data_IF_922478115804
#
_entry.id   IF_922478115804
#
_cell.length_a   1.000
_cell.length_b   1.000
_cell.length_c   1.000
_cell.angle_alpha   90.00
_cell.angle_beta   90.00
_cell.angle_gamma   90.00
#
_symmetry.space_group_name_H-M   'P 1'
#
loop_
_entity.id
_entity.type
_entity.pdbx_description
1 polymer ?
#
# COMPACT_ATOMS: atom_id res chain seq x y z
N UNK A 1 -23.54 80.01 8.36
CA UNK A 1 -24.08 78.88 9.72
C UNK A 1 -24.07 77.87 8.86
N UNK A 2 -22.90 76.48 8.63
CA UNK A 2 -22.05 76.31 9.56
C UNK A 2 -22.23 74.84 9.60
N UNK A 3 -21.51 73.98 8.87
CA UNK A 3 -21.45 72.70 8.95
C UNK A 3 -20.17 71.79 9.90
N UNK A 4 -20.62 71.00 10.26
CA UNK A 4 -19.88 70.67 11.40
C UNK A 4 -20.31 69.37 12.28
N UNK A 5 -20.65 68.52 11.70
CA UNK A 5 -21.21 66.84 12.10
C UNK A 5 -20.72 65.66 11.32
N UNK A 6 -19.23 64.91 11.37
CA UNK A 6 -19.11 64.01 10.31
C UNK A 6 -18.51 62.83 11.20
N UNK A 7 -16.77 64.01 11.91
CA UNK A 7 -15.76 63.41 12.09
C UNK A 7 -15.76 62.41 13.12
N UNK A 8 -16.85 62.17 14.19
CA UNK A 8 -16.80 61.46 15.27
C UNK A 8 -17.38 59.96 15.00
N UNK A 9 -18.08 59.93 14.12
CA UNK A 9 -18.75 58.32 13.42
C UNK A 9 -17.56 57.97 12.60
N UNK A 10 -16.52 58.54 11.72
CA UNK A 10 -15.50 57.89 11.24
C UNK A 10 -14.82 57.34 12.26
N UNK A 11 -14.32 58.03 13.28
CA UNK A 11 -12.99 57.50 14.29
C UNK A 11 -13.44 56.43 14.85
N UNK A 12 -14.76 56.09 15.59
CA UNK A 12 -15.46 55.56 16.30
C UNK A 12 -15.77 54.22 15.41
N UNK A 13 -15.88 53.98 14.20
CA UNK A 13 -15.75 52.90 13.25
C UNK A 13 -14.65 52.73 12.57
N UNK A 14 -13.11 53.82 12.54
CA UNK A 14 -12.42 52.74 12.82
C UNK A 14 -11.69 52.14 13.85
N UNK A 15 -12.12 52.44 14.63
CA UNK A 15 -11.34 51.64 15.94
C UNK A 15 -12.55 50.40 16.14
N UNK A 16 -13.42 50.21 15.63
CA UNK A 16 -13.98 49.15 15.78
C UNK A 16 -13.58 47.96 14.43
N UNK A 17 -13.41 48.48 13.61
CA UNK A 17 -12.86 47.88 12.71
C UNK A 17 -11.12 47.19 12.72
N UNK A 18 -10.37 48.05 13.25
CA UNK A 18 -8.86 48.16 14.09
C UNK A 18 -9.60 47.01 14.87
N UNK A 19 -10.35 46.77 15.49
CA UNK A 19 -10.66 45.54 16.69
C UNK A 19 -10.87 44.20 16.06
N UNK A 20 -11.89 44.36 15.20
CA UNK A 20 -12.15 43.24 14.51
C UNK A 20 -10.82 42.64 13.80
N UNK A 21 -9.91 43.58 13.22
CA UNK A 21 -9.14 42.90 12.32
C UNK A 21 -7.89 42.40 13.56
N UNK A 22 -7.89 42.79 14.83
CA UNK A 22 -7.03 42.41 15.32
C UNK A 22 -7.51 41.24 16.10
N UNK A 23 -8.98 41.14 15.86
CA UNK A 23 -9.50 39.75 16.55
C UNK A 23 -9.31 38.51 15.78
N UNK A 24 -9.30 38.82 14.37
CA UNK A 24 -9.19 38.06 13.08
C UNK A 24 -7.57 37.73 13.26
N UNK A 25 -6.87 38.79 13.03
CA UNK A 25 -5.33 37.95 12.83
C UNK A 25 -5.16 37.21 14.18
N UNK A 26 -5.26 37.33 15.45
CA UNK A 26 -5.04 36.59 16.51
C UNK A 26 -5.94 35.26 16.92
N UNK A 27 -7.37 35.29 15.94
CA UNK A 27 -7.52 33.89 15.82
C UNK A 27 -6.88 32.87 15.10
N UNK A 28 -6.60 33.55 14.01
CA UNK A 28 -5.43 33.29 12.61
C UNK A 28 -4.07 32.47 13.17
N UNK A 29 -3.43 33.49 13.93
CA UNK A 29 -1.88 33.08 14.94
C UNK A 29 -2.24 32.10 15.37
N UNK A 30 -3.40 31.72 16.52
CA UNK A 30 -3.84 30.97 17.62
C UNK A 30 -3.59 29.58 16.15
N UNK A 31 -4.69 29.38 15.35
CA UNK A 31 -5.24 28.42 14.41
C UNK A 31 -3.28 27.94 14.15
N UNK A 32 -2.66 28.75 13.43
CA UNK A 32 -1.65 28.88 12.95
C UNK A 32 -0.37 28.20 14.14
N UNK A 33 -0.38 28.42 15.29
CA UNK A 33 0.29 28.05 16.32
C UNK A 33 -0.05 26.31 16.21
N UNK A 34 -1.10 26.01 16.24
CA UNK A 34 -1.89 24.86 16.42
C UNK A 34 -1.29 23.74 15.44
N UNK A 35 -1.59 24.35 14.09
CA UNK A 35 -1.30 23.86 13.03
C UNK A 35 0.29 23.50 12.63
N UNK A 36 1.35 24.46 13.22
CA UNK A 36 2.45 24.50 13.30
C UNK A 36 3.31 23.90 14.71
N UNK A 37 2.47 23.10 15.41
CA UNK A 37 3.11 22.65 17.07
C UNK A 37 4.39 21.88 16.29
N UNK A 38 5.13 21.75 17.44
CA UNK A 38 6.58 20.96 17.32
C UNK A 38 6.53 19.49 16.96
N UNK A 39 5.17 19.16 17.23
CA UNK A 39 4.84 17.58 16.66
C UNK A 39 4.27 16.73 15.01
N UNK A 40 4.02 17.93 14.49
CA UNK A 40 3.01 17.49 13.40
C UNK A 40 4.47 16.83 12.57
N UNK A 41 5.74 17.39 12.37
CA UNK A 41 6.69 16.90 11.46
C UNK A 41 6.85 15.14 11.78
N UNK A 42 7.06 15.06 12.97
CA UNK A 42 7.14 13.91 14.10
C UNK A 42 5.85 12.60 13.89
N UNK A 43 4.71 13.17 13.74
CA UNK A 43 3.77 12.73 13.39
C UNK A 43 3.48 12.32 12.00
N UNK A 44 3.42 12.70 10.71
CA UNK A 44 3.90 12.61 9.39
C UNK A 44 4.76 11.79 8.98
N UNK A 45 6.27 11.54 9.73
CA UNK A 45 7.14 10.81 9.74
C UNK A 45 6.79 9.11 9.90
N UNK A 46 5.63 9.14 11.49
CA UNK A 46 5.70 8.08 11.74
C UNK A 46 4.44 7.86 11.22
N UNK A 47 3.56 8.13 10.63
CA UNK A 47 2.69 8.04 9.70
C UNK A 47 3.45 6.96 8.69
N UNK A 48 4.67 7.48 7.46
CA UNK A 48 5.17 7.41 7.04
C UNK A 48 5.41 5.84 7.56
N UNK A 49 6.49 5.78 8.64
CA UNK A 49 6.92 4.76 9.19
C UNK A 49 6.14 3.67 9.22
N UNK A 50 4.76 3.89 9.91
CA UNK A 50 4.16 2.82 10.50
C UNK A 50 3.26 2.28 8.68
N UNK A 51 3.03 2.71 7.90
CA UNK A 51 2.50 2.51 6.99
C UNK A 51 3.82 1.56 5.96
N UNK A 52 5.04 2.37 5.98
CA UNK A 52 6.02 1.98 5.57
C UNK A 52 5.98 0.12 5.66
N UNK A 53 6.19 0.23 7.40
CA UNK A 53 6.71 -0.81 8.28
C UNK A 53 5.32 -2.34 8.01
N UNK A 54 4.24 -1.89 8.03
CA UNK A 54 3.01 -2.72 7.45
C UNK A 54 2.96 -3.05 6.60
N UNK A 55 3.25 -2.43 5.38
CA UNK A 55 3.71 -2.93 3.95
C UNK A 55 4.79 -3.55 3.55
N UNK A 56 6.07 -3.47 4.62
CA UNK A 56 7.08 -4.51 4.32
C UNK A 56 6.80 -6.05 4.69
N UNK A 57 6.20 -5.83 6.31
CA UNK A 57 5.72 -6.95 6.74
C UNK A 57 4.89 -7.96 5.72
N UNK A 58 4.20 -7.16 5.38
CA UNK A 58 3.90 -8.23 4.07
C UNK A 58 3.83 -8.75 2.72
N UNK A 59 5.28 -7.71 2.29
CA UNK A 59 6.44 -7.62 1.29
C UNK A 59 6.91 -9.26 1.30
N UNK A 60 7.59 -8.99 2.39
CA UNK A 60 8.30 -10.31 3.49
C UNK A 60 7.70 -11.71 3.83
N UNK A 61 6.27 -11.58 3.96
CA UNK A 61 5.19 -12.84 4.53
C UNK A 61 4.97 -13.27 2.72
N UNK A 62 5.08 -12.31 1.87
CA UNK A 62 4.64 -12.79 0.70
C UNK A 62 5.32 -13.50 -0.14
N UNK A 63 6.75 -12.89 0.13
CA UNK A 63 8.07 -13.22 -0.62
C UNK A 63 8.14 -14.94 0.21
N UNK A 64 8.24 -14.74 1.35
CA UNK A 64 8.92 -16.20 2.26
C UNK A 64 7.83 -17.38 1.95
N UNK A 65 6.12 -16.82 1.59
CA UNK A 65 5.50 -17.80 1.22
C UNK A 65 5.81 -18.19 -0.57
N UNK A 66 5.91 -17.39 -1.52
CA UNK A 66 6.41 -17.61 -2.82
C UNK A 66 7.92 -18.73 -2.99
N UNK A 67 8.71 -18.44 -2.28
CA UNK A 67 10.30 -19.18 -2.17
C UNK A 67 9.59 -20.85 -1.30
N UNK A 68 8.55 -20.38 -0.75
CA UNK A 68 8.49 -21.87 -0.48
C UNK A 68 7.82 -22.81 -0.98
N UNK A 69 6.73 -22.42 -1.73
CA UNK A 69 5.88 -22.89 -3.22
C UNK A 69 7.07 -23.01 -4.43
N UNK A 70 7.94 -22.33 -5.15
CA UNK A 70 8.61 -21.77 -6.00
C UNK A 70 9.84 -23.48 -5.62
N UNK A 71 10.23 -23.58 -4.01
CA UNK A 71 11.13 -24.47 -4.02
C UNK A 71 10.57 -25.85 -3.88
N UNK A 72 8.99 -26.15 -3.66
CA UNK A 72 8.58 -26.72 -3.83
C UNK A 72 8.07 -27.36 -4.98
N UNK A 73 7.74 -26.33 -6.30
CA UNK A 73 7.66 -26.93 -7.19
C UNK A 73 8.66 -26.85 -7.63
N UNK A 74 9.65 -26.76 -7.86
CA UNK A 74 11.13 -26.85 -8.60
C UNK A 74 11.66 -28.14 -8.11
N UNK A 75 11.32 -28.67 -6.50
CA UNK A 75 11.48 -30.56 -6.27
C UNK A 75 10.84 -31.37 -7.27
N UNK A 76 9.11 -31.19 -6.80
CA UNK A 76 8.40 -31.91 -7.87
C UNK A 76 9.27 -31.85 -9.12
N UNK A 77 9.41 -31.04 -10.15
CA UNK A 77 9.73 -31.06 -11.05
C UNK A 77 11.73 -31.79 -11.29
N UNK A 78 12.20 -31.77 -10.86
CA UNK A 78 13.62 -32.31 -10.42
C UNK A 78 14.47 -31.58 -10.50
N UNK A 79 14.47 -29.63 -10.48
CA UNK A 79 14.68 -28.72 -11.22
C UNK A 79 15.53 -28.01 -9.84
N UNK A 80 15.55 -28.84 -8.57
CA UNK A 80 16.16 -28.17 -7.19
C UNK A 80 17.86 -28.15 -7.94
N UNK A 81 18.65 -27.30 -7.29
CA UNK A 81 20.34 -27.64 -7.58
C UNK A 81 20.50 -26.46 -8.97
N UNK A 82 19.70 -26.64 -10.06
CA UNK A 82 19.80 -26.22 -11.19
C UNK A 82 20.24 -24.60 -11.68
N UNK A 83 20.06 -24.27 -12.76
CA UNK A 83 20.12 -22.72 -13.00
C UNK A 83 18.41 -22.16 -12.86
N UNK A 84 17.80 -22.90 -13.10
CA UNK A 84 15.97 -22.62 -12.96
C UNK A 84 16.10 -22.22 -11.78
N UNK A 85 16.56 -22.85 -10.39
CA UNK A 85 16.43 -22.53 -9.25
C UNK A 85 16.59 -21.46 -8.85
N UNK A 86 17.96 -20.96 -9.42
CA UNK A 86 18.74 -19.64 -9.24
C UNK A 86 17.79 -18.39 -10.09
N UNK A 87 17.32 -18.87 -11.30
CA UNK A 87 16.64 -17.80 -11.61
C UNK A 87 15.43 -17.36 -11.56
N UNK A 88 14.47 -18.24 -10.67
CA UNK A 88 13.39 -17.96 -9.86
C UNK A 88 13.79 -17.42 -8.72
N UNK A 89 14.79 -17.43 -8.02
CA UNK A 89 15.45 -16.84 -6.79
C UNK A 89 15.37 -15.54 -6.53
N UNK A 90 16.35 -15.34 -7.79
CA UNK A 90 16.39 -13.88 -8.91
C UNK A 90 15.42 -13.14 -8.50
N UNK A 91 14.30 -13.78 -9.51
CA UNK A 91 12.95 -13.20 -9.95
C UNK A 91 12.11 -12.84 -8.84
N UNK A 92 12.34 -13.61 -7.56
CA UNK A 92 11.66 -13.59 -6.23
C UNK A 92 12.23 -12.19 -5.41
N UNK A 93 13.50 -12.28 -5.59
CA UNK A 93 14.23 -11.14 -4.98
C UNK A 93 13.77 -9.80 -5.65
N UNK A 94 13.62 -9.49 -7.13
CA UNK A 94 13.49 -8.86 -7.58
C UNK A 94 12.40 -7.81 -7.19
N UNK A 95 10.86 -9.16 -7.24
CA UNK A 95 9.85 -8.56 -7.19
C UNK A 95 9.44 -8.31 -5.17
N UNK A 96 10.35 -8.69 -4.97
CA UNK A 96 10.33 -8.65 -2.84
C UNK A 96 11.32 -6.83 -3.51
N UNK A 97 11.89 -6.65 -3.95
CA UNK A 97 12.49 -5.19 -3.74
C UNK A 97 11.66 -4.38 -4.54
N UNK A 98 10.98 -4.37 -5.76
CA UNK A 98 9.16 -3.98 -6.21
C UNK A 98 8.42 -3.25 -5.25
N UNK A 99 8.27 -4.47 -4.06
CA UNK A 99 7.55 -4.59 -3.53
C UNK A 99 7.46 -3.63 -2.18
N UNK A 100 8.71 -3.53 -2.15
CA UNK A 100 9.56 -2.57 -1.13
C UNK A 100 9.31 -0.98 -1.47
N UNK A 101 9.73 -0.99 -2.67
CA UNK A 101 10.07 0.71 -3.08
C UNK A 101 8.30 0.72 -3.50
N UNK A 102 7.24 -0.04 -3.60
CA UNK A 102 6.08 0.61 -3.66
C UNK A 102 5.77 0.41 -2.15
N UNK A 103 5.97 -0.21 -1.32
CA UNK A 103 5.50 0.31 0.12
C UNK A 103 6.05 1.81 0.17
N UNK A 104 7.45 1.88 0.11
CA UNK A 104 7.88 3.16 0.60
C UNK A 104 6.85 4.12 -0.37
N UNK A 105 6.35 4.46 -1.42
CA UNK A 105 5.07 5.10 -2.36
C UNK A 105 3.99 5.01 -1.91
N UNK A 106 3.37 4.56 -1.37
CA UNK A 106 2.35 4.09 -0.22
C UNK A 106 2.61 4.95 0.88
N UNK A 107 2.98 4.23 1.57
CA UNK A 107 4.09 5.49 2.90
C UNK A 107 4.32 6.87 2.67
N UNK A 108 4.72 7.26 1.86
CA UNK A 108 4.86 8.64 1.14
C UNK A 108 3.74 9.10 1.06
N UNK A 109 2.67 8.61 0.15
CA UNK A 109 1.17 8.89 -0.24
C UNK A 109 -0.05 8.92 0.91
N UNK A 110 0.47 8.21 2.12
CA UNK A 110 -0.25 8.37 3.13
C UNK A 110 0.05 9.67 4.03
N UNK A 111 1.64 9.69 4.14
CA UNK A 111 2.30 11.37 4.42
C UNK A 111 1.61 12.52 4.04
N UNK A 112 1.82 12.16 2.86
CA UNK A 112 1.35 12.84 2.02
C UNK A 112 -0.56 13.72 2.23
N UNK A 113 -1.09 12.95 2.36
CA UNK A 113 -3.04 12.59 2.64
C UNK A 113 -2.95 13.83 3.83
N UNK A 114 -2.40 13.09 4.71
CA UNK A 114 -2.33 13.61 6.26
C UNK A 114 -1.63 15.00 6.22
N UNK A 115 -0.94 15.09 5.93
CA UNK A 115 -0.03 16.77 5.53
C UNK A 115 -1.61 17.44 4.59
N UNK A 116 -1.91 17.08 3.70
CA UNK A 116 -3.34 18.02 2.99
C UNK A 116 -4.71 18.00 3.41
N UNK A 117 -4.81 17.18 4.57
CA UNK A 117 -5.73 17.06 5.08
C UNK A 117 -5.86 18.23 5.95
N UNK A 118 -4.38 18.14 6.86
CA UNK A 118 -4.43 19.54 7.87
C UNK A 118 -4.27 20.89 7.65
N UNK A 119 -3.55 21.04 6.24
CA UNK A 119 -3.88 22.26 5.35
C UNK A 119 -5.17 22.81 5.65
N UNK A 120 -6.53 21.42 4.56
CA UNK A 120 -7.17 22.14 4.42
C UNK A 120 -8.14 22.64 5.39
N UNK A 121 -7.55 21.79 7.19
CA UNK A 121 -8.57 21.96 8.19
C UNK A 121 -8.50 23.39 8.69
N UNK A 122 -7.26 23.43 8.46
CA UNK A 122 -6.40 25.15 8.71
C UNK A 122 -6.82 25.75 8.09
N UNK A 123 -6.72 26.24 6.82
CA UNK A 123 -7.49 26.91 5.36
C UNK A 123 -8.84 26.98 5.59
N UNK A 124 -9.82 26.13 6.22
CA UNK A 124 -11.15 26.53 6.55
C UNK A 124 -11.46 27.01 7.84
N UNK A 125 -10.84 26.43 8.96
CA UNK A 125 -10.55 27.34 10.33
C UNK A 125 -10.05 29.03 10.41
N UNK A 126 -9.31 29.29 9.18
CA UNK A 126 -8.77 30.41 9.09
C UNK A 126 -10.11 31.34 8.24
N UNK A 127 -10.79 30.73 7.41
CA UNK A 127 -12.05 31.27 6.72
C UNK A 127 -13.08 31.54 7.75
N UNK A 128 -13.48 30.58 8.48
CA UNK A 128 -13.99 30.81 9.74
C UNK A 128 -14.08 31.94 11.12
N UNK A 129 -12.24 31.90 11.50
CA UNK A 129 -11.77 33.05 12.01
C UNK A 129 -12.01 34.36 11.10
N UNK A 130 -11.77 34.77 9.85
CA UNK A 130 -12.24 35.69 9.05
C UNK A 130 -13.85 36.09 9.56
N UNK A 131 -14.94 35.15 9.67
CA UNK A 131 -16.07 35.49 9.60
C UNK A 131 -16.47 35.96 11.31
N UNK A 132 -15.47 35.67 11.96
CA UNK A 132 -15.86 36.15 13.37
C UNK A 132 -15.92 35.57 14.69
N UNK A 133 -14.97 33.95 14.22
CA UNK A 133 -15.17 32.96 15.82
C UNK A 133 -14.02 33.69 16.50
N UNK A 134 -14.09 34.04 17.72
CA UNK A 134 -12.56 33.70 18.67
C UNK A 134 -12.23 32.86 18.77
N UNK A 135 -10.60 33.35 19.10
CA UNK A 135 -9.59 32.82 19.48
C UNK A 135 -9.60 31.64 20.66
N UNK A 136 -10.41 31.44 21.08
CA UNK A 136 -10.23 30.35 22.26
C UNK A 136 -11.11 29.37 21.41
N UNK A 137 -12.24 29.94 20.94
CA UNK A 137 -13.08 28.53 20.05
C UNK A 137 -12.68 27.79 18.61
N UNK A 138 -11.67 29.35 18.41
CA UNK A 138 -10.95 28.55 17.19
C UNK A 138 -9.92 27.59 17.29
N UNK A 139 -9.06 27.96 18.37
CA UNK A 139 -7.81 26.80 19.27
C UNK A 139 -8.39 25.41 19.71
N UNK A 140 -9.79 25.33 19.88
CA UNK A 140 -10.69 24.03 20.57
C UNK A 140 -10.87 23.41 19.56
N UNK A 141 -11.38 23.99 18.22
CA UNK A 141 -11.74 23.34 16.95
C UNK A 141 -10.59 23.15 16.08
N UNK A 142 -9.52 23.75 16.27
CA UNK A 142 -8.49 23.43 15.46
C UNK A 142 -7.94 22.14 15.91
N UNK A 143 -7.66 22.06 17.30
CA UNK A 143 -7.61 20.71 17.77
C UNK A 143 -8.55 19.49 18.07
N UNK A 144 -9.92 19.34 17.52
CA UNK A 144 -10.67 18.44 17.21
C UNK A 144 -10.32 18.20 15.41
N UNK A 145 -10.24 19.15 15.24
CA UNK A 145 -9.46 18.89 13.22
C UNK A 145 -8.86 17.79 13.22
N UNK A 146 -7.62 18.11 13.83
CA UNK A 146 -6.19 17.93 13.87
C UNK A 146 -6.54 16.10 14.69
N UNK A 147 -7.22 15.86 15.60
CA UNK A 147 -7.70 14.88 16.21
C UNK A 147 -8.35 13.63 15.55
N UNK A 148 -9.12 14.22 14.94
CA UNK A 148 -10.07 13.83 13.28
C UNK A 148 -9.59 13.24 12.44
N UNK A 149 -8.57 14.42 11.95
CA UNK A 149 -7.61 13.46 10.92
C UNK A 149 -6.40 12.52 10.95
N UNK A 150 -5.77 12.61 12.13
CA UNK A 150 -5.21 11.55 12.70
C UNK A 150 -5.84 10.30 12.96
N UNK A 151 -6.89 10.17 13.52
CA UNK A 151 -8.15 9.19 13.40
C UNK A 151 -7.87 8.44 12.20
N UNK A 152 -8.38 9.51 11.28
CA UNK A 152 -8.83 9.01 9.57
C UNK A 152 -7.26 8.42 9.02
N UNK A 153 -6.11 9.11 9.41
CA UNK A 153 -4.86 8.53 9.07
C UNK A 153 -4.72 7.56 9.46
N UNK A 154 -4.53 7.02 10.92
CA UNK A 154 -4.84 5.97 11.55
C UNK A 154 -5.90 4.56 10.89
N UNK A 155 -6.85 4.96 10.66
CA UNK A 155 -7.49 4.26 9.73
C UNK A 155 -7.03 3.40 8.20
N UNK A 156 -6.48 5.00 7.72
CA UNK A 156 -5.78 4.54 6.42
C UNK A 156 -4.84 3.46 6.34
N UNK A 157 -3.87 3.43 7.49
CA UNK A 157 -2.74 3.05 7.86
C UNK A 157 -3.12 1.57 7.56
N UNK A 158 -4.66 1.06 8.38
CA UNK A 158 -4.99 -0.50 8.40
C UNK A 158 -5.47 -0.84 6.78
N UNK A 159 -5.73 -0.12 6.12
CA UNK A 159 -6.34 -0.73 5.01
C UNK A 159 -4.79 -0.41 3.56
N UNK A 160 -4.11 0.35 3.98
CA UNK A 160 -2.95 0.74 2.88
C UNK A 160 -1.92 -1.04 2.68
N UNK A 161 -2.39 -1.08 1.84
CA UNK A 161 -1.73 -2.75 1.29
C UNK A 161 -1.18 -3.14 0.09
N UNK A 162 0.27 -3.38 -0.67
CA UNK A 162 1.05 -3.46 -1.16
C UNK A 162 0.14 -4.50 -2.36
N UNK A 163 -1.08 -4.90 -1.99
CA UNK A 163 -1.67 -6.05 -2.89
C UNK A 163 -0.78 -7.14 -2.76
N UNK A 164 -1.56 -8.12 -3.93
CA UNK A 164 -0.71 -9.62 -4.37
C UNK A 164 0.20 -9.48 -4.99
N UNK A 165 1.78 -9.73 -5.25
CA UNK A 165 2.78 -9.04 -5.34
C UNK A 165 3.74 -10.60 -6.16
N UNK A 166 3.40 -11.99 -5.81
CA UNK A 166 2.94 -13.20 -6.34
C UNK A 166 2.19 -14.36 -6.89
N UNK A 167 1.19 -13.33 -6.73
CA UNK A 167 0.05 -14.17 -7.79
C UNK A 167 0.10 -14.67 -9.20
N UNK A 168 0.62 -13.86 -9.85
CA UNK A 168 0.83 -14.29 -11.50
C UNK A 168 2.52 -15.60 -11.43
N UNK A 169 3.07 -15.30 -10.35
CA UNK A 169 4.57 -16.26 -10.22
C UNK A 169 3.48 -17.94 -10.18
N UNK A 170 2.82 -17.83 -8.86
CA UNK A 170 2.08 -18.83 -9.24
C UNK A 170 0.55 -19.46 -10.13
N UNK A 171 0.58 -18.75 -10.99
CA UNK A 171 0.09 -19.19 -11.90
C UNK A 171 0.95 -19.56 -13.49
N UNK A 172 1.97 -18.98 -13.41
CA UNK A 172 3.32 -18.91 -14.66
C UNK A 172 3.79 -20.38 -14.07
N UNK A 173 4.23 -20.64 -13.33
CA UNK A 173 4.52 -22.00 -13.09
C UNK A 173 3.33 -22.95 -13.06
N UNK A 174 2.64 -22.82 -12.10
CA UNK A 174 1.18 -24.14 -13.32
C UNK A 174 1.07 -23.77 -14.27
N UNK A 175 1.25 -22.95 -15.24
CA UNK A 175 0.77 -22.77 -16.81
C UNK A 175 2.10 -23.42 -17.45
N UNK A 176 3.47 -22.97 -16.99
CA UNK A 176 4.44 -24.03 -17.47
C UNK A 176 4.79 -25.21 -16.90
N UNK A 177 4.13 -25.90 -15.98
CA UNK A 177 4.00 -27.04 -15.59
C UNK A 177 2.92 -27.76 -16.27
N UNK A 178 1.59 -26.98 -16.76
CA UNK A 178 0.98 -27.60 -17.48
C UNK A 178 1.48 -28.22 -19.45
N UNK A 179 1.91 -26.70 -19.57
CA UNK A 179 3.21 -27.15 -20.45
C UNK A 179 4.22 -27.83 -20.93
N UNK A 180 4.77 -28.12 -19.66
CA UNK A 180 6.10 -29.74 -20.03
C UNK A 180 5.38 -30.50 -19.74
N UNK A 181 3.96 -30.59 -18.30
CA UNK A 181 3.23 -32.06 -18.85
C UNK A 181 2.96 -32.39 -20.18
N UNK A 182 2.31 -31.32 -20.93
CA UNK A 182 1.94 -31.77 -22.07
C UNK A 182 2.88 -31.74 -23.23
N UNK A 183 3.79 -31.05 -23.64
CA UNK A 183 4.69 -31.24 -23.88
C UNK A 183 5.55 -32.87 -23.72
N UNK A 184 5.67 -33.48 -22.65
CA UNK A 184 6.38 -34.46 -22.18
C UNK A 184 5.40 -35.30 -22.06
N UNK A 185 3.79 -35.28 -22.33
CA UNK A 185 2.82 -35.85 -23.13
C UNK A 185 2.93 -36.39 -24.59
N UNK A 186 3.06 -35.09 -25.19
CA UNK A 186 2.88 -34.92 -26.95
C UNK A 186 4.85 -35.28 -27.38
N UNK A 187 5.60 -35.55 -26.76
CA UNK A 187 7.05 -36.07 -26.74
C UNK A 187 6.94 -37.44 -26.30
N UNK A 188 5.56 -37.99 -26.45
CA UNK A 188 5.89 -39.41 -26.58
C UNK A 188 5.24 -39.63 -27.31
N UNK A 189 4.51 -40.13 -28.53
CA UNK A 189 3.58 -40.08 -29.80
C UNK A 189 4.50 -41.96 -30.34
N UNK A 190 5.65 -41.86 -29.90
CA UNK A 190 6.51 -42.67 -31.01
C UNK A 190 7.73 -43.40 -30.60
N UNK A 191 7.69 -44.43 -29.66
CA UNK A 191 8.92 -45.20 -29.07
C UNK A 191 7.75 -46.49 -28.50
N UNK A 192 7.19 -47.35 -28.76
CA UNK A 192 7.09 -48.90 -28.25
C UNK A 192 6.89 -49.70 -29.75
N UNK A 193 7.97 -49.58 -30.04
CA UNK A 193 8.69 -50.48 -31.61
C UNK A 193 8.68 -51.79 -31.51
N UNK A 194 7.52 -52.97 -31.26
CA UNK A 194 7.23 -54.63 -30.78
C UNK A 194 9.12 -54.73 -31.63
N UNK A 195 9.81 -55.37 -30.41
CA UNK A 195 10.47 -56.28 -30.92
C UNK A 195 10.87 -57.08 -29.41
N UNK A 196 10.20 -58.38 -29.91
CA UNK A 196 10.82 -59.82 -29.49
C UNK A 196 10.50 -59.74 -27.77
N UNK A 197 9.41 -60.57 -27.36
CA UNK A 197 9.48 -61.49 -26.19
C UNK A 197 8.45 -62.84 -26.58
N UNK A 198 8.91 -64.18 -27.06
CA UNK A 198 8.47 -65.33 -26.58
C UNK A 198 7.80 -65.32 -25.72
N UNK A 199 6.25 -65.79 -25.15
CA UNK A 199 6.34 -66.02 -24.38
C UNK A 199 5.95 -67.75 -24.49
N UNK A 200 6.38 -68.19 -22.85
CA UNK A 200 6.16 -69.72 -22.88
C UNK A 200 4.60 -69.97 -22.30
N UNK A 201 3.99 -70.38 -23.31
CA UNK A 201 2.83 -71.29 -22.41
C UNK A 201 2.93 -72.78 -22.78
N UNK A 202 3.43 -73.04 -21.84
CA UNK A 202 3.83 -74.75 -21.59
C UNK A 202 1.81 -74.97 -21.10
N UNK A 203 1.78 -76.01 -22.65
CA UNK A 203 0.27 -76.58 -22.53
C UNK A 203 0.47 -78.19 -22.71
N UNK A 204 1.01 -78.83 -21.97
CA UNK A 204 1.08 -80.32 -22.67
C UNK A 204 -0.35 -81.06 -22.41
N UNK A 205 -0.54 -81.70 -23.62
CA UNK A 205 -1.17 -83.14 -23.31
C UNK A 205 -2.18 -83.41 -24.59
N UNK A 206 -2.07 -84.34 -25.51
CA UNK A 206 -2.91 -85.34 -25.81
C UNK A 206 -3.51 -85.39 -27.52
N UNK A 207 -2.24 -85.86 -28.23
CA UNK A 207 -2.95 -86.62 -29.10
C UNK A 207 -3.75 -87.83 -29.27
N UNK A 208 -4.78 -87.60 -30.12
CA UNK A 208 -5.30 -89.39 -30.90
C UNK A 208 -6.25 -88.74 -32.17
N UNK A 209 -5.40 -89.14 -33.49
CA UNK A 209 -6.33 -88.90 -34.70
C UNK A 209 -7.04 -90.02 -34.91
N UNK A 210 -8.26 -90.56 -35.89
CA UNK A 210 -8.63 -91.21 -37.07
C UNK A 210 -8.44 -90.82 -38.14
#
# INVERSE_FOLDING_TARGET
>A
MGGGGGDGGAAAAQQQEAERQAQIKAATDAINATFNGSGRDALYADQRGAVYDLNKMEVDRQATEAERTNRFGLARAGLLGGSAQVDSVADINRRTNEGLMRAGGIADQASADLRTADEQARANLISLAQSGIDTGTAASQALNSLKVNNANASSARAGATVGGLFNDLGQAYLMNQANAGRSAANANPNQQQWYGVSSPSKTYGGTVSR
#
